data_IF_475323705999
#
_entry.id   IF_475323705999
#
_cell.length_a   1.000
_cell.length_b   1.000
_cell.length_c   1.000
_cell.angle_alpha   90.00
_cell.angle_beta   90.00
_cell.angle_gamma   90.00
#
_symmetry.space_group_name_H-M   'P 1'
#
loop_
_entity.id
_entity.type
_entity.pdbx_description
1 polymer ?
#
# COMPACT_ATOMS: atom_id res chain seq x y z
N UNK A 1 -14.60 -1.91 47.12
CA UNK A 1 -13.48 -2.34 45.53
C UNK A 1 -12.65 -1.13 46.02
N UNK A 2 -11.62 -1.08 46.43
CA UNK A 2 -10.56 0.28 45.83
C UNK A 2 -10.42 0.65 44.13
N UNK A 3 -9.95 1.85 44.30
CA UNK A 3 -10.14 2.07 42.25
C UNK A 3 -8.92 1.58 41.49
N UNK A 4 -7.75 1.41 42.76
CA UNK A 4 -6.64 0.35 42.57
C UNK A 4 -7.33 -0.88 41.76
N UNK A 5 -8.09 -1.32 42.79
CA UNK A 5 -8.53 -3.26 42.37
C UNK A 5 -8.76 -3.19 41.14
N UNK A 6 -10.14 -2.00 40.99
CA UNK A 6 -11.00 -1.79 39.93
C UNK A 6 -10.13 -1.67 38.67
N UNK A 7 -8.94 -0.88 38.45
CA UNK A 7 -8.07 -0.41 37.66
C UNK A 7 -7.51 -2.09 36.90
N UNK A 8 -6.75 -2.60 37.91
CA UNK A 8 -6.46 -4.16 37.73
C UNK A 8 -7.05 -4.84 37.30
N UNK A 9 -8.41 -5.41 37.10
CA UNK A 9 -9.28 -6.36 37.28
C UNK A 9 -9.28 -5.72 35.82
N UNK A 10 -9.80 -4.44 35.61
CA UNK A 10 -10.16 -4.16 34.16
C UNK A 10 -8.85 -4.48 33.30
N UNK A 11 -7.52 -3.66 33.47
CA UNK A 11 -6.17 -3.86 32.59
C UNK A 11 -6.15 -5.57 32.72
N UNK A 12 -6.37 -6.18 33.53
CA UNK A 12 -6.50 -7.93 33.27
C UNK A 12 -7.58 -8.29 32.17
N UNK A 13 -8.65 -8.14 32.41
CA UNK A 13 -9.99 -7.96 31.24
C UNK A 13 -9.37 -7.78 30.22
N UNK A 14 -9.15 -6.07 30.00
CA UNK A 14 -8.66 -6.22 28.40
C UNK A 14 -7.69 -6.68 27.91
N UNK A 15 -6.07 -7.35 29.09
CA UNK A 15 -5.12 -7.75 28.24
C UNK A 15 -5.89 -9.19 28.11
N UNK A 16 -6.53 -10.03 28.60
CA UNK A 16 -6.71 -11.43 28.11
C UNK A 16 -7.84 -10.98 26.86
N UNK A 17 -8.30 -10.24 26.66
CA UNK A 17 -9.43 -10.28 25.66
C UNK A 17 -8.79 -9.78 24.45
N UNK A 18 -7.85 -8.91 24.87
CA UNK A 18 -6.92 -9.14 23.43
C UNK A 18 -5.94 -10.20 22.72
N UNK A 19 -5.16 -10.50 23.98
CA UNK A 19 -4.86 -12.35 23.78
C UNK A 19 -5.33 -12.90 22.97
N UNK A 20 -6.88 -13.34 23.43
CA UNK A 20 -7.80 -14.23 22.77
C UNK A 20 -8.38 -13.73 21.51
N UNK A 21 -8.32 -12.48 21.11
CA UNK A 21 -8.90 -12.22 19.87
C UNK A 21 -7.65 -12.32 18.69
N UNK A 22 -6.47 -12.02 19.18
CA UNK A 22 -5.35 -12.26 18.33
C UNK A 22 -5.12 -13.66 17.72
N UNK A 23 -5.61 -14.36 19.15
CA UNK A 23 -5.29 -15.87 18.87
C UNK A 23 -6.25 -16.66 18.32
N UNK A 24 -7.29 -16.40 18.44
CA UNK A 24 -8.63 -16.93 17.55
C UNK A 24 -8.21 -16.21 16.18
N UNK A 25 -7.62 -15.28 15.25
CA UNK A 25 -7.17 -14.84 13.90
C UNK A 25 -7.29 -16.08 13.65
N UNK A 26 -8.04 -16.04 12.14
CA UNK A 26 -7.79 -17.29 10.86
C UNK A 26 -7.89 -16.49 9.69
N UNK A 27 -6.66 -17.11 8.98
CA UNK A 27 -5.59 -16.64 8.15
C UNK A 27 -6.56 -16.51 6.15
N UNK A 28 -7.54 -17.19 6.60
CA UNK A 28 -9.01 -17.38 5.32
C UNK A 28 -8.23 -17.46 3.99
N UNK A 29 -7.22 -17.98 3.77
CA UNK A 29 -6.43 -17.95 2.27
C UNK A 29 -5.32 -17.19 2.28
N UNK A 30 -5.33 -15.97 3.48
CA UNK A 30 -4.22 -15.07 2.81
C UNK A 30 -2.62 -15.63 3.03
N UNK A 31 -1.69 -14.99 2.19
CA UNK A 31 -0.42 -15.66 1.56
C UNK A 31 0.53 -14.83 3.29
N UNK A 32 1.30 -16.06 3.83
CA UNK A 32 2.05 -15.47 5.53
C UNK A 32 3.04 -15.10 4.81
N UNK A 33 2.85 -13.73 6.03
CA UNK A 33 3.91 -12.91 5.93
C UNK A 33 4.56 -13.30 7.27
N UNK A 34 5.83 -13.05 7.29
CA UNK A 34 6.49 -13.84 8.62
C UNK A 34 6.62 -12.52 9.68
N UNK A 35 6.99 -11.53 9.31
CA UNK A 35 6.63 -10.25 10.13
C UNK A 35 5.58 -10.23 11.15
N UNK A 36 4.20 -10.44 10.33
CA UNK A 36 2.89 -10.46 11.21
C UNK A 36 2.65 -11.50 11.87
N UNK A 37 2.88 -12.42 11.87
CA UNK A 37 3.44 -14.09 12.68
C UNK A 37 4.47 -13.30 13.94
N UNK A 38 5.18 -12.61 13.68
CA UNK A 38 6.14 -12.93 15.05
C UNK A 38 5.87 -11.43 15.73
N UNK A 39 5.11 -10.26 15.12
CA UNK A 39 4.39 -9.63 15.76
C UNK A 39 3.22 -9.71 16.41
N UNK A 40 2.41 -10.74 15.68
CA UNK A 40 0.97 -11.43 16.70
C UNK A 40 1.20 -12.11 17.76
N UNK A 41 2.56 -13.12 17.95
CA UNK A 41 2.99 -13.70 18.86
C UNK A 41 3.82 -12.74 20.26
N UNK A 42 4.47 -12.06 20.02
CA UNK A 42 4.79 -10.42 20.91
C UNK A 42 3.80 -10.25 21.43
N UNK A 43 2.76 -9.81 20.60
CA UNK A 43 1.71 -9.02 21.55
C UNK A 43 0.87 -10.28 22.04
N UNK A 44 0.62 -11.25 21.52
CA UNK A 44 0.13 -12.31 22.52
C UNK A 44 0.34 -12.75 23.86
N UNK A 45 2.19 -12.86 23.82
CA UNK A 45 2.82 -13.41 24.78
C UNK A 45 2.88 -11.90 25.93
N UNK A 46 2.92 -10.80 25.29
CA UNK A 46 2.91 -9.67 26.45
C UNK A 46 1.34 -9.70 26.96
N UNK A 47 0.19 -9.26 26.21
CA UNK A 47 -1.02 -9.73 27.09
C UNK A 47 -1.32 -10.04 27.59
N UNK A 48 -0.93 -11.64 27.28
CA UNK A 48 -1.59 -12.97 28.17
C UNK A 48 -0.43 -12.46 29.61
N UNK A 49 0.71 -12.03 29.53
CA UNK A 49 1.50 -12.28 30.86
C UNK A 49 1.18 -11.26 31.69
N UNK A 50 0.17 -10.29 31.15
CA UNK A 50 0.01 -9.25 32.06
C UNK A 50 -1.47 -9.65 33.16
N UNK A 51 -2.22 -10.71 31.98
CA UNK A 51 -3.41 -11.64 32.81
C UNK A 51 -2.72 -12.41 33.86
N UNK A 52 -2.16 -13.37 33.14
CA UNK A 52 -1.38 -14.50 33.98
C UNK A 52 -1.11 -13.78 35.37
N UNK A 53 0.11 -12.59 35.09
CA UNK A 53 0.98 -12.21 36.27
C UNK A 53 -0.87 -11.60 37.87
N UNK A 54 -1.57 -11.33 37.02
CA UNK A 54 -2.48 -10.74 38.03
C UNK A 54 -3.57 -12.12 38.92
N UNK A 55 -3.54 -12.80 37.75
CA UNK A 55 -4.19 -13.93 38.20
C UNK A 55 -3.33 -15.07 39.44
N UNK A 56 -1.93 -14.97 39.33
CA UNK A 56 -0.84 -15.64 40.14
C UNK A 56 -0.97 -14.65 41.83
N UNK A 57 -1.32 -13.28 41.53
CA UNK A 57 -1.17 -12.30 42.66
C UNK A 57 0.68 -11.84 42.21
N UNK A 58 1.00 -11.64 41.54
CA UNK A 58 2.26 -10.73 41.40
C UNK A 58 2.45 -9.66 41.08
N UNK A 59 0.74 -9.56 40.36
CA UNK A 59 0.95 -7.83 39.65
C UNK A 59 0.02 -7.29 40.57
N UNK A 60 0.50 -6.18 41.17
CA UNK A 60 -0.29 -5.64 42.58
C UNK A 60 -1.04 -4.30 42.17
N UNK A 61 -1.02 -3.64 41.14
CA UNK A 61 -1.31 -2.42 40.78
C UNK A 61 -1.01 -2.21 39.33
N UNK A 62 -2.27 -1.75 38.77
CA UNK A 62 -2.73 -1.20 36.74
C UNK A 62 -2.33 0.37 37.36
N UNK A 63 -1.87 1.09 36.27
CA UNK A 63 -1.67 2.20 36.30
C UNK A 63 -2.79 3.01 35.55
N UNK A 64 -3.82 3.93 35.69
CA UNK A 64 -4.79 4.38 34.75
C UNK A 64 -4.02 4.33 33.41
N UNK A 65 -2.59 5.09 33.13
CA UNK A 65 -2.47 5.40 31.97
C UNK A 65 -2.44 4.14 30.79
N UNK A 66 -1.88 3.01 31.43
CA UNK A 66 -1.54 1.66 30.95
C UNK A 66 -2.80 1.03 30.64
N UNK A 67 -4.04 1.20 31.87
CA UNK A 67 -5.45 0.77 31.19
C UNK A 67 -6.12 1.15 30.19
N UNK A 68 -6.00 2.96 30.24
CA UNK A 68 -6.32 3.49 28.83
C UNK A 68 -5.89 2.93 27.62
N UNK A 69 -4.35 3.23 27.57
CA UNK A 69 -3.64 2.56 26.43
C UNK A 69 -4.22 1.23 26.32
N UNK A 70 -4.17 0.21 27.22
CA UNK A 70 -4.89 -1.09 26.73
C UNK A 70 -6.34 -1.42 26.22
N UNK A 71 -7.32 -0.97 26.55
CA UNK A 71 -8.70 -0.72 25.90
C UNK A 71 -8.53 0.27 25.06
N UNK A 72 -7.51 1.52 24.27
CA UNK A 72 -7.70 1.87 23.03
C UNK A 72 -7.05 0.84 22.35
N UNK A 73 -5.93 -0.01 22.44
CA UNK A 73 -5.14 -1.25 21.92
C UNK A 73 -6.53 -2.15 21.15
N UNK A 74 -7.22 -2.43 22.63
CA UNK A 74 -7.98 -3.48 22.47
C UNK A 74 -9.23 -2.94 21.19
N UNK A 75 -9.38 -2.04 21.27
CA UNK A 75 -10.39 -1.14 20.33
C UNK A 75 -9.81 -1.55 18.91
N UNK A 76 -8.81 -1.11 18.61
CA UNK A 76 -7.92 -1.43 17.39
C UNK A 76 -7.85 -3.00 16.65
N UNK A 77 -7.64 -3.71 17.80
CA UNK A 77 -7.63 -5.05 17.70
C UNK A 77 -8.71 -5.92 17.19
N UNK A 78 -10.26 -4.92 18.10
CA UNK A 78 -11.65 -5.19 17.28
C UNK A 78 -11.74 -5.09 16.17
N UNK A 79 -11.40 -3.89 15.65
CA UNK A 79 -11.57 -3.36 14.70
C UNK A 79 -11.16 -3.97 13.37
N UNK A 80 -9.53 -4.18 13.59
CA UNK A 80 -8.83 -5.39 13.00
C UNK A 80 -8.80 -6.24 12.57
N UNK A 81 -10.50 -7.09 13.25
CA UNK A 81 -10.79 -8.32 13.90
C UNK A 81 -9.25 -9.42 13.69
N UNK A 82 -8.56 -9.12 14.79
CA UNK A 82 -7.58 -10.12 15.12
C UNK A 82 -6.30 -9.92 13.87
N UNK A 83 -6.50 -9.31 12.87
CA UNK A 83 -5.16 -9.53 12.13
C UNK A 83 -4.31 -8.01 12.53
N UNK A 84 -3.40 -8.40 12.56
CA UNK A 84 -2.23 -7.72 13.40
C UNK A 84 -1.53 -6.78 12.20
N UNK A 85 -1.56 -7.00 10.94
CA UNK A 85 -0.86 -6.37 9.81
C UNK A 85 -1.88 -5.10 9.57
N UNK A 86 -3.21 -5.61 9.85
CA UNK A 86 -3.87 -4.26 9.60
C UNK A 86 -4.16 -2.85 10.98
N UNK A 87 -3.67 -3.50 11.99
CA UNK A 87 -3.07 -2.49 12.68
C UNK A 87 -2.76 -1.79 12.36
N UNK A 88 -1.80 -1.66 11.52
CA UNK A 88 -0.51 -1.18 11.40
C UNK A 88 -0.90 -0.62 9.98
N UNK A 89 -1.78 -0.90 9.07
CA UNK A 89 -2.02 -0.83 7.77
C UNK A 89 -2.44 1.11 7.18
N UNK A 90 -2.82 1.48 8.44
CA UNK A 90 -2.80 3.15 8.28
C UNK A 90 -1.50 3.80 8.84
N UNK A 91 -0.67 2.99 8.86
CA UNK A 91 0.39 3.70 9.21
C UNK A 91 1.68 3.43 7.91
N UNK A 92 1.28 2.40 7.24
CA UNK A 92 2.24 1.89 6.18
C UNK A 92 1.48 1.72 5.12
N UNK A 93 1.09 3.21 4.22
CA UNK A 93 1.30 2.90 2.98
C UNK A 93 2.66 2.35 2.59
N UNK A 94 2.71 1.58 1.26
CA UNK A 94 3.99 0.65 0.77
C UNK A 94 4.35 1.67 0.19
N UNK A 95 5.62 1.74 0.24
CA UNK A 95 6.62 2.75 -0.01
C UNK A 95 7.00 2.59 -1.51
N UNK A 96 7.59 3.80 -2.21
CA UNK A 96 7.79 3.29 -3.71
C UNK A 96 9.29 2.34 -3.79
N UNK A 97 9.96 2.82 -2.32
CA UNK A 97 11.23 1.45 -2.48
C UNK A 97 10.34 0.03 -2.34
N UNK A 98 9.33 -0.11 -1.70
CA UNK A 98 8.71 -1.62 -1.06
C UNK A 98 8.66 -2.08 -2.34
N UNK A 99 7.82 -1.43 -3.35
CA UNK A 99 7.26 -1.48 -4.40
C UNK A 99 7.91 -2.23 -5.54
N UNK A 100 9.17 -1.12 -5.31
CA UNK A 100 9.94 -1.52 -6.74
C UNK A 100 10.91 -3.12 -6.15
N UNK A 101 11.01 -2.60 -4.64
CA UNK A 101 11.38 -4.21 -4.41
C UNK A 101 10.90 -5.76 -4.15
N UNK A 102 9.23 -5.49 -4.35
CA UNK A 102 8.72 -6.43 -4.44
C UNK A 102 8.60 -6.61 -5.89
N UNK A 103 8.50 -5.24 -6.89
CA UNK A 103 9.04 -5.84 -8.54
C UNK A 103 10.08 -6.60 -8.86
N UNK A 104 11.12 -6.42 -8.45
CA UNK A 104 12.45 -7.14 -8.23
C UNK A 104 12.67 -8.30 -8.12
N UNK A 105 11.91 -8.68 -7.31
CA UNK A 105 12.44 -10.02 -6.89
C UNK A 105 11.15 -10.63 -7.10
N UNK A 106 10.08 -10.00 -8.19
CA UNK A 106 9.27 -10.92 -9.00
C UNK A 106 9.93 -11.40 -10.14
N UNK A 107 10.77 -10.48 -10.67
CA UNK A 107 10.89 -10.42 -11.97
C UNK A 107 12.45 -10.51 -12.17
N UNK A 108 13.32 -11.26 -10.72
CA UNK A 108 14.69 -11.07 -10.66
C UNK A 108 15.08 -12.18 -11.72
N UNK A 109 16.64 -12.24 -12.40
CA UNK A 109 16.99 -13.52 -13.33
C UNK A 109 17.02 -12.39 -14.66
N UNK A 110 18.25 -13.44 -15.05
CA UNK A 110 18.42 -13.08 -16.74
C UNK A 110 17.66 -14.24 -17.32
N UNK A 111 17.41 -13.44 -18.28
CA UNK A 111 16.03 -14.50 -19.47
C UNK A 111 16.53 -13.93 -20.84
N UNK A 112 17.04 -14.58 -21.62
CA UNK A 112 17.48 -14.24 -22.86
C UNK A 112 16.72 -15.37 -24.15
N UNK A 113 15.33 -15.68 -23.92
CA UNK A 113 14.60 -16.35 -25.20
C UNK A 113 14.81 -16.18 -26.55
N UNK A 114 14.92 -17.09 -27.52
CA UNK A 114 15.70 -16.54 -28.75
C UNK A 114 13.94 -16.71 -29.76
N UNK A 115 12.90 -16.90 -28.86
CA UNK A 115 11.68 -16.44 -29.62
C UNK A 115 10.55 -15.01 -28.64
N UNK A 116 11.62 -14.29 -27.99
CA UNK A 116 10.94 -13.03 -26.97
C UNK A 116 11.78 -12.16 -27.98
N UNK A 117 10.35 -11.44 -28.30
CA UNK A 117 10.45 -10.21 -28.63
C UNK A 117 11.07 -8.83 -28.23
N UNK A 118 11.32 -9.08 -26.97
CA UNK A 118 11.48 -8.09 -25.95
C UNK A 118 13.33 -7.97 -25.92
N UNK A 119 14.37 -9.42 -26.72
CA UNK A 119 15.43 -9.56 -26.61
C UNK A 119 16.10 -9.64 -25.06
N UNK A 120 17.01 -9.72 -24.85
CA UNK A 120 17.78 -9.77 -23.34
C UNK A 120 17.15 -9.17 -22.25
N UNK A 121 16.72 -9.75 -20.96
CA UNK A 121 16.22 -8.72 -20.25
C UNK A 121 17.14 -9.69 -19.17
N UNK A 122 17.15 -8.48 -17.73
CA UNK A 122 17.60 -8.88 -16.62
C UNK A 122 16.98 -8.00 -15.31
N UNK A 123 16.03 -8.79 -14.32
CA UNK A 123 15.23 -7.66 -13.15
C UNK A 123 14.41 -7.42 -13.89
N UNK A 124 13.84 -7.85 -14.80
CA UNK A 124 12.59 -7.45 -15.78
C UNK A 124 13.13 -6.07 -16.84
N UNK A 125 14.19 -5.68 -16.68
CA UNK A 125 14.73 -4.35 -17.96
C UNK A 125 15.13 -4.96 -19.19
N UNK A 126 14.83 -4.44 -20.16
CA UNK A 126 15.04 -4.93 -21.49
C UNK A 126 16.43 -4.15 -21.34
N UNK A 127 17.67 -4.89 -22.14
CA UNK A 127 18.91 -4.05 -22.65
C UNK A 127 18.40 -3.19 -23.41
N UNK A 128 17.43 -2.51 -23.80
CA UNK A 128 17.30 -1.45 -25.04
C UNK A 128 16.73 -0.18 -23.55
N UNK A 129 15.88 -0.86 -22.37
CA UNK A 129 15.62 0.13 -21.47
C UNK A 129 16.89 0.50 -20.80
N UNK A 130 17.86 -0.20 -20.07
CA UNK A 130 18.89 -0.17 -19.78
C UNK A 130 19.77 0.70 -20.46
N UNK A 131 19.65 0.71 -21.83
CA UNK A 131 20.98 1.69 -22.93
C UNK A 131 20.16 3.00 -22.71
N UNK A 132 18.92 2.53 -22.47
CA UNK A 132 18.40 4.00 -23.01
C UNK A 132 18.42 4.88 -21.39
N UNK A 133 18.79 4.22 -20.23
CA UNK A 133 19.36 4.93 -19.53
C UNK A 133 20.44 4.61 -19.27
N UNK A 134 21.00 4.61 -19.77
CA UNK A 134 22.63 5.00 -19.74
C UNK A 134 23.60 3.84 -19.48
N UNK A 135 23.09 2.83 -19.14
CA UNK A 135 24.10 1.12 -19.04
C UNK A 135 24.66 1.17 -20.38
N UNK A 136 25.79 0.76 -19.82
CA UNK A 136 26.65 0.40 -21.50
C UNK A 136 27.18 -1.10 -21.12
N UNK A 137 26.74 -1.64 -20.05
CA UNK A 137 27.66 -3.22 -19.73
C UNK A 137 26.71 -4.41 -20.30
N UNK A 138 27.05 -5.12 -20.30
CA UNK A 138 26.55 -7.07 -20.37
C UNK A 138 25.32 -6.58 -19.11
N UNK A 139 24.04 -6.86 -20.77
CA UNK A 139 22.60 -7.02 -19.54
C UNK A 139 22.88 -8.03 -18.73
N UNK A 140 23.22 -9.11 -18.33
CA UNK A 140 23.56 -10.32 -17.19
C UNK A 140 23.83 -10.24 -16.21
N UNK A 141 24.69 -9.20 -16.75
CA UNK A 141 25.76 -8.65 -15.42
C UNK A 141 25.04 -7.45 -14.47
N UNK A 142 23.76 -7.29 -15.03
CA UNK A 142 22.99 -5.78 -14.22
C UNK A 142 22.69 -6.60 -13.04
N UNK A 143 23.57 -5.43 -12.16
CA UNK A 143 23.31 -5.29 -10.57
C UNK A 143 21.83 -4.80 -10.42
N UNK A 144 21.19 -5.72 -9.08
CA UNK A 144 20.01 -5.19 -8.52
C UNK A 144 19.85 -3.52 -8.43
N UNK A 145 21.07 -3.07 -7.76
CA UNK A 145 21.28 -1.49 -7.25
C UNK A 145 21.12 -0.40 -8.48
N UNK A 146 21.52 -0.85 -9.62
CA UNK A 146 21.72 -0.53 -11.66
C UNK A 146 19.78 -0.26 -11.76
N UNK A 147 19.25 -1.81 -11.78
CA UNK A 147 18.17 -2.37 -12.14
C UNK A 147 17.00 -1.19 -11.12
N UNK A 148 17.37 -1.48 -9.70
CA UNK A 148 16.47 -0.37 -9.45
C UNK A 148 16.38 1.22 -9.55
N UNK A 149 17.91 2.01 -10.29
CA UNK A 149 17.49 3.33 -10.56
C UNK A 149 17.22 3.01 -11.44
N UNK A 150 16.70 2.24 -12.64
CA UNK A 150 16.51 2.09 -14.04
C UNK A 150 14.66 2.56 -13.59
N UNK A 151 14.57 1.51 -12.53
CA UNK A 151 12.72 2.05 -12.10
C UNK A 151 12.36 3.22 -11.68
N UNK A 152 13.43 3.56 -11.02
CA UNK A 152 12.85 4.80 -10.34
C UNK A 152 12.83 6.28 -11.38
N UNK A 153 14.08 6.06 -12.33
CA UNK A 153 14.22 7.09 -13.73
C UNK A 153 12.78 6.47 -14.10
N UNK A 154 12.60 5.31 -14.78
CA UNK A 154 11.99 5.52 -15.80
C UNK A 154 10.20 5.53 -15.23
N UNK A 155 9.90 5.21 -14.28
CA UNK A 155 8.43 4.81 -13.59
C UNK A 155 8.10 5.95 -12.07
N UNK A 156 9.47 6.49 -12.10
CA UNK A 156 9.35 7.80 -10.61
C UNK A 156 9.32 9.17 -11.25
N UNK A 157 10.61 8.85 -11.52
CA UNK A 157 11.20 10.82 -12.04
C UNK A 157 10.76 10.93 -13.45
N UNK A 158 10.82 9.85 -14.32
CA UNK A 158 10.31 10.64 -15.58
C UNK A 158 9.03 11.07 -15.65
N UNK A 159 7.89 10.30 -15.22
CA UNK A 159 6.51 10.22 -15.30
C UNK A 159 6.32 12.01 -14.31
N UNK A 160 7.32 11.93 -13.43
CA UNK A 160 6.85 13.60 -12.52
C UNK A 160 6.20 12.56 -11.35
N UNK A 161 6.41 11.70 -10.70
CA UNK A 161 5.24 11.20 -9.18
C UNK A 161 5.79 11.84 -8.48
N UNK A 162 7.25 11.95 -8.26
CA UNK A 162 7.97 12.95 -7.49
C UNK A 162 7.11 14.28 -6.66
N UNK A 163 6.72 15.09 -7.75
CA UNK A 163 6.30 16.11 -7.57
C UNK A 163 4.66 15.78 -7.15
N UNK A 164 3.95 14.96 -7.52
CA UNK A 164 3.14 14.48 -6.50
C UNK A 164 2.89 13.44 -5.24
N UNK A 165 4.26 13.22 -5.06
CA UNK A 165 4.32 12.76 -4.20
C UNK A 165 4.75 13.50 -2.71
N UNK A 166 5.24 14.84 -3.45
CA UNK A 166 5.17 16.09 -2.35
C UNK A 166 3.88 16.46 -2.15
N UNK A 167 2.96 16.26 -3.06
CA UNK A 167 1.39 16.90 -2.33
C UNK A 167 0.76 15.70 -1.42
N UNK A 168 0.51 14.57 -2.09
CA UNK A 168 0.26 13.24 -1.40
C UNK A 168 1.08 12.15 -1.76
N UNK A 169 1.52 11.29 -1.02
CA UNK A 169 2.25 10.31 -0.79
C UNK A 169 1.60 9.33 -1.26
N UNK A 170 0.25 8.78 -0.73
CA UNK A 170 -0.47 7.66 -1.01
C UNK A 170 -0.87 7.67 -2.56
N UNK A 171 -1.41 8.71 -3.07
CA UNK A 171 -1.68 9.05 -4.41
C UNK A 171 -0.79 8.96 -5.66
N UNK A 172 0.85 9.48 -5.10
CA UNK A 172 1.53 8.88 -6.10
C UNK A 172 2.47 7.35 -6.11
N UNK A 173 1.98 6.38 -4.59
CA UNK A 173 2.03 5.72 -4.78
C UNK A 173 1.14 4.68 -5.61
N UNK A 174 0.17 5.22 -5.68
CA UNK A 174 -1.04 4.59 -6.36
C UNK A 174 -0.37 4.56 -8.30
N UNK A 175 -0.18 5.64 -8.66
CA UNK A 175 0.37 6.08 -9.92
C UNK A 175 1.70 4.95 -9.83
N UNK A 176 2.44 5.05 -9.20
CA UNK A 176 3.63 4.33 -9.64
C UNK A 176 2.89 2.77 -9.82
N UNK A 177 1.82 1.98 -8.99
CA UNK A 177 1.60 0.64 -8.96
C UNK A 177 0.57 0.36 -10.23
N UNK A 178 -0.02 1.89 -10.60
CA UNK A 178 -0.27 1.79 -12.02
C UNK A 178 0.27 1.60 -13.02
N UNK A 179 0.75 2.44 -12.92
CA UNK A 179 1.88 3.15 -14.11
C UNK A 179 2.85 1.54 -14.08
N UNK A 180 3.49 0.87 -13.55
CA UNK A 180 3.91 -0.44 -13.43
C UNK A 180 3.36 -1.28 -14.11
N UNK A 181 1.80 -1.54 -14.02
CA UNK A 181 1.26 -2.42 -14.59
C UNK A 181 0.42 -2.31 -15.78
N UNK A 182 0.28 -0.41 -16.38
CA UNK A 182 -0.53 0.02 -17.41
C UNK A 182 0.32 1.02 -17.94
N UNK A 183 1.43 1.03 -17.55
CA UNK A 183 1.87 2.80 -18.07
C UNK A 183 2.17 3.45 -17.40
N UNK A 184 3.13 4.58 -17.24
CA UNK A 184 3.20 5.65 -16.37
C UNK A 184 2.00 6.57 -16.98
N UNK A 185 2.08 6.92 -18.12
CA UNK A 185 1.46 8.10 -19.38
C UNK A 185 -0.38 7.55 -18.96
N UNK A 186 -0.67 6.08 -18.58
CA UNK A 186 -1.84 5.81 -18.72
C UNK A 186 -2.87 6.24 -16.97
N UNK A 187 -1.55 5.83 -15.98
CA UNK A 187 -1.94 6.45 -14.55
C UNK A 187 -1.98 7.97 -14.52
N UNK A 188 -1.16 8.90 -15.29
CA UNK A 188 -0.91 10.20 -14.95
C UNK A 188 -2.64 10.46 -16.20
N UNK A 189 -3.32 10.09 -17.05
CA UNK A 189 -4.35 10.55 -17.35
C UNK A 189 -5.34 10.39 -16.69
N UNK A 190 -5.08 9.33 -15.92
CA UNK A 190 -6.58 8.57 -14.91
C UNK A 190 -6.57 10.16 -13.98
N UNK A 191 -5.49 10.22 -13.07
CA UNK A 191 -5.22 11.43 -12.45
C UNK A 191 -5.63 12.36 -12.92
N UNK A 192 -5.51 13.13 -13.85
CA UNK A 192 -5.88 14.25 -14.35
C UNK A 192 -7.68 13.80 -15.16
N UNK A 193 -8.06 12.45 -15.10
CA UNK A 193 -9.33 12.54 -15.65
C UNK A 193 -10.48 12.85 -14.03
N UNK A 194 -9.52 12.39 -13.25
CA UNK A 194 -10.39 12.28 -11.56
C UNK A 194 -10.42 13.81 -11.32
N UNK A 195 -9.38 14.15 -11.31
CA UNK A 195 -9.12 15.71 -10.70
C UNK A 195 -9.88 16.53 -11.86
N UNK A 196 -10.05 16.79 -13.13
CA UNK A 196 -11.20 17.06 -13.76
C UNK A 196 -12.51 17.41 -13.54
N UNK A 197 -12.56 15.46 -13.37
CA UNK A 197 -14.40 15.41 -12.86
C UNK A 197 -14.91 16.03 -11.13
N UNK A 198 -13.64 16.21 -10.59
CA UNK A 198 -14.26 16.70 -9.27
C UNK A 198 -13.51 17.82 -9.06
N UNK A 199 -13.62 18.70 -9.60
CA UNK A 199 -13.15 20.38 -9.64
C UNK A 199 -14.64 21.15 -9.51
N UNK A 200 -15.36 20.91 -8.93
CA UNK A 200 -16.57 21.32 -8.72
C UNK A 200 -17.09 21.89 -9.77
N UNK A 201 -17.23 21.79 -11.28
CA UNK A 201 -17.72 22.79 -12.17
C UNK A 201 -16.72 23.97 -12.59
N UNK A 202 -15.19 23.40 -12.33
CA UNK A 202 -13.81 24.44 -12.49
C UNK A 202 -13.65 25.85 -11.35
N UNK A 203 -15.07 25.31 -10.43
CA UNK A 203 -14.36 26.17 -8.83
C UNK A 203 -13.22 26.16 -8.36
N UNK A 204 -12.86 25.47 -8.53
CA UNK A 204 -11.55 24.61 -7.19
C UNK A 204 -10.35 25.21 -8.26
N UNK A 205 -10.88 24.61 -9.43
CA UNK A 205 -9.36 24.72 -10.61
C UNK A 205 -10.27 24.30 -12.17
N UNK A 206 -9.23 24.92 -13.12
CA UNK A 206 -9.76 25.02 -14.32
C UNK A 206 -9.71 23.42 -14.63
N UNK A 207 -10.38 22.81 -15.48
CA UNK A 207 -10.44 21.50 -16.12
C UNK A 207 -8.93 21.27 -16.65
N UNK A 208 -8.28 20.47 -16.78
CA UNK A 208 -7.20 19.98 -16.53
C UNK A 208 -6.89 19.25 -18.14
N UNK A 209 -6.47 19.47 -19.04
CA UNK A 209 -5.59 18.26 -20.36
C UNK A 209 -5.36 17.30 -19.89
N UNK A 210 -6.08 16.43 -20.33
CA UNK A 210 -5.58 14.61 -20.36
C UNK A 210 -4.65 14.09 -21.17
N UNK A 211 -2.93 14.98 -20.97
CA UNK A 211 -1.89 14.46 -21.61
C UNK A 211 -1.27 12.94 -21.18
N UNK A 212 -1.29 12.63 -20.17
CA UNK A 212 -0.22 11.80 -19.20
C UNK A 212 0.72 12.57 -18.96
N UNK A 213 0.83 13.75 -19.19
CA UNK A 213 2.21 14.68 -18.58
C UNK A 213 1.75 15.05 -17.34
N UNK A 214 2.18 14.72 -16.03
CA UNK A 214 2.20 15.56 -14.85
C UNK A 214 3.56 16.51 -15.29
N UNK A 215 2.42 17.91 -14.39
CA UNK A 215 3.79 19.02 -14.64
C UNK A 215 2.74 20.18 -13.33
N UNK A 216 3.40 21.32 -13.26
CA UNK A 216 2.99 21.97 -12.35
C UNK A 216 1.01 22.04 -11.96
N UNK A 217 0.32 22.17 -13.62
CA UNK A 217 -1.05 22.36 -13.66
C UNK A 217 -1.72 21.11 -12.73
N UNK A 218 -1.65 19.93 -13.34
CA UNK A 218 -1.86 18.92 -12.70
C UNK A 218 -1.09 18.48 -10.73
N UNK A 219 -0.19 19.18 -10.35
CA UNK A 219 0.20 18.86 -9.09
C UNK A 219 -0.36 20.27 -8.04
N UNK A 220 -1.19 21.44 -8.96
CA UNK A 220 -1.33 22.75 -8.13
C UNK A 220 -2.89 21.96 -8.00
N UNK A 221 -3.92 21.44 -9.02
CA UNK A 221 -4.86 21.23 -9.17
C UNK A 221 -5.03 19.80 -7.94
N UNK A 222 -4.10 19.47 -7.92
CA UNK A 222 -4.20 17.89 -6.27
C UNK A 222 -4.68 18.58 -5.33
N UNK A 223 -3.14 20.06 -5.47
CA UNK A 223 -2.96 20.85 -3.85
C UNK A 223 -4.55 21.58 -3.83
N UNK A 224 -4.75 22.34 -4.81
CA UNK A 224 -6.15 22.84 -4.36
C UNK A 224 -7.70 21.77 -4.40
N UNK A 225 -7.77 20.60 -4.78
CA UNK A 225 -8.22 19.54 -4.21
C UNK A 225 -7.93 19.13 -2.87
N UNK A 226 -7.47 18.82 -2.52
CA UNK A 226 -6.86 18.45 -0.81
C UNK A 226 -6.85 19.63 -0.17
N UNK A 227 -6.38 20.47 -0.20
CA UNK A 227 -6.42 21.82 0.53
C UNK A 227 -8.63 22.20 0.66
N UNK A 228 -9.16 21.77 -0.03
CA UNK A 228 -11.03 22.05 -0.03
C UNK A 228 -11.10 20.81 0.57
N UNK A 229 -10.65 19.29 0.20
CA UNK A 229 -11.56 18.41 0.52
C UNK A 229 -10.79 17.50 2.17
N UNK A 230 -9.44 17.86 2.18
CA UNK A 230 -9.58 17.20 3.12
C UNK A 230 -8.65 15.58 3.00
N UNK A 231 -8.22 14.88 4.33
CA UNK A 231 -8.31 13.37 4.29
C UNK A 231 -9.10 12.96 3.15
N UNK A 232 -10.31 13.38 3.89
CA UNK A 232 -11.23 12.23 3.26
C UNK A 232 -11.71 12.43 1.13
N UNK A 233 -11.29 14.16 0.77
CA UNK A 233 -10.66 13.91 -0.59
C UNK A 233 -9.74 12.80 -0.88
N UNK A 234 -8.69 12.72 -0.57
CA UNK A 234 -7.50 12.22 -0.45
C UNK A 234 -8.19 10.40 -0.34
N UNK A 235 -8.85 10.26 0.35
CA UNK A 235 -9.55 8.51 0.29
C UNK A 235 -10.79 8.53 -0.93
N UNK A 236 -11.39 9.40 -1.37
CA UNK A 236 -12.15 9.24 -2.53
C UNK A 236 -11.54 9.46 -3.93
N UNK A 237 -10.18 9.90 -3.90
CA UNK A 237 -9.70 10.30 -5.32
C UNK A 237 -8.83 9.38 -5.60
N UNK A 238 -8.45 8.42 -4.04
CA UNK A 238 -7.68 7.05 -4.30
C UNK A 238 -8.74 5.99 -4.80
N UNK A 239 -10.16 6.15 -4.16
CA UNK A 239 -10.88 5.08 -4.48
C UNK A 239 -11.49 5.10 -5.93
N UNK A 240 -11.79 6.93 -6.61
CA UNK A 240 -11.76 7.19 -8.26
C UNK A 240 -10.98 6.67 -8.96
N UNK A 241 -9.27 6.39 -8.93
CA UNK A 241 -8.21 5.73 -9.50
C UNK A 241 -8.68 4.66 -9.76
N UNK A 242 -8.87 3.99 -8.17
CA UNK A 242 -8.76 2.51 -8.65
C UNK A 242 -9.97 1.79 -9.14
N UNK A 243 -11.29 2.76 -9.33
CA UNK A 243 -12.21 2.51 -10.78
C UNK A 243 -11.98 2.33 -11.79
N UNK A 244 -11.03 4.09 -12.01
CA UNK A 244 -10.41 3.69 -13.67
C UNK A 244 -9.58 2.61 -13.77
N UNK A 245 -8.25 2.22 -12.86
CA UNK A 245 -7.66 0.86 -12.74
C UNK A 245 -8.92 -0.22 -13.22
N UNK A 246 -9.54 -0.52 -12.55
CA UNK A 246 -10.79 -1.60 -12.35
C UNK A 246 -11.36 -1.75 -14.02
N UNK A 247 -11.46 -0.60 -14.24
CA UNK A 247 -12.19 -0.24 -15.43
C UNK A 247 -11.48 -1.02 -17.01
N UNK A 248 -10.76 0.17 -16.72
CA UNK A 248 -8.93 -0.39 -17.58
C UNK A 248 -8.66 -1.96 -18.08
N UNK A 249 -8.35 -2.48 -16.78
CA UNK A 249 -8.18 -4.42 -16.38
C UNK A 249 -9.46 -5.13 -17.19
N UNK A 250 -10.93 -4.37 -17.29
CA UNK A 250 -12.17 -5.27 -17.89
C UNK A 250 -11.92 -4.92 -19.33
N UNK A 251 -11.38 -3.93 -19.85
CA UNK A 251 -11.11 -3.74 -21.24
C UNK A 251 -9.95 -4.44 -21.59
N UNK A 252 -9.27 -4.23 -20.76
CA UNK A 252 -7.60 -5.39 -21.16
C UNK A 252 -8.21 -6.95 -21.20
N UNK A 253 -8.89 -7.68 -20.47
CA UNK A 253 -9.35 -8.77 -20.05
C UNK A 253 -10.33 -9.03 -21.70
N UNK A 254 -10.97 -8.11 -21.98
CA UNK A 254 -11.86 -8.31 -22.78
C UNK A 254 -11.32 -8.78 -24.31
N UNK A 255 -10.17 -8.01 -24.46
CA UNK A 255 -9.45 -7.72 -25.66
C UNK A 255 -8.36 -9.00 -25.62
N UNK A 256 -8.36 -10.13 -24.59
CA UNK A 256 -7.68 -11.11 -24.50
C UNK A 256 -7.48 -11.71 -23.01
N UNK A 257 -8.05 -13.30 -23.46
CA UNK A 257 -8.79 -13.97 -22.18
C UNK A 257 -7.71 -14.32 -21.06
N UNK A 258 -6.57 -14.49 -21.37
CA UNK A 258 -5.38 -14.61 -20.54
C UNK A 258 -4.99 -13.76 -19.53
N UNK A 259 -5.57 -12.67 -19.68
CA UNK A 259 -5.71 -11.42 -18.31
C UNK A 259 -6.80 -11.72 -17.46
N UNK A 260 -7.60 -12.35 -17.50
CA UNK A 260 -9.14 -12.96 -16.32
C UNK A 260 -8.72 -12.90 -15.07
N UNK A 261 -7.25 -14.18 -15.18
CA UNK A 261 -7.37 -14.66 -13.99
C UNK A 261 -6.59 -13.30 -13.21
N UNK A 262 -5.52 -12.50 -13.81
CA UNK A 262 -4.85 -11.12 -12.92
C UNK A 262 -6.36 -10.01 -12.68
N UNK A 263 -7.03 -10.28 -13.43
CA UNK A 263 -8.42 -8.90 -13.24
C UNK A 263 -9.00 -9.56 -12.01
N UNK A 264 -9.07 -10.56 -11.81
CA UNK A 264 -10.04 -11.26 -10.86
C UNK A 264 -9.29 -11.28 -9.67
N UNK A 265 -7.91 -11.27 -9.16
CA UNK A 265 -6.98 -11.68 -8.30
C UNK A 265 -6.59 -9.89 -7.59
N UNK A 266 -6.80 -8.78 -8.89
CA UNK A 266 -6.68 -7.37 -8.57
C UNK A 266 -7.74 -7.02 -7.67
N UNK A 267 -9.10 -7.69 -8.22
CA UNK A 267 -9.98 -7.40 -7.96
C UNK A 267 -10.73 -7.25 -6.40
N UNK A 268 -9.99 -8.84 -6.32
CA UNK A 268 -10.22 -9.34 -4.79
C UNK A 268 -9.38 -8.54 -3.89
N UNK A 269 -8.54 -8.12 -4.08
CA UNK A 269 -7.41 -7.95 -3.57
C UNK A 269 -7.16 -6.31 -3.07
N UNK A 270 -7.62 -5.37 -4.19
CA UNK A 270 -7.80 -3.67 -4.19
C UNK A 270 -9.37 -3.07 -3.79
N UNK A 271 -10.36 -4.30 -3.87
CA UNK A 271 -11.63 -3.51 -3.88
C UNK A 271 -12.23 -4.33 -2.84
N UNK A 272 -13.00 -3.27 -2.03
CA UNK A 272 -13.65 -3.43 -0.96
C UNK A 272 -15.63 -2.88 -0.81
N UNK A 273 -16.44 -4.01 -0.73
CA UNK A 273 -17.28 -3.46 -0.98
C UNK A 273 -17.90 -2.96 0.48
N UNK A 274 -18.27 -1.59 0.74
CA UNK A 274 -18.54 -0.88 2.15
C UNK A 274 -20.02 -1.78 2.80
#
# INVERSE_FOLDING_TARGET
>A
MTADLFLLHINAAVCAAIAMRLLLFRRNGSQHKRLGAVLAYILIVASASVTFRVLIGVYHSADISETIINIFFMALVMRAKGNVMQLFRGGFAMTKDEIFDGLLKREGGYVNHPADRGGPTNWGITEAAARANGYTGDISMLSRDQALRIYHADYWESPRFDLIEVVSQPIAVELLDTGVNMGPSVAAKMLQRCLTALNDGGRLYPDLQVDGAIGNRTANALRAYLAKRGHDGETVLLKALNCCQGARYIELSEARPANEAFLYGWLRERVALS
#
